data_IF_672493769923
#
_entry.id   IF_672493769923
#
_cell.length_a   1.000
_cell.length_b   1.000
_cell.length_c   1.000
_cell.angle_alpha   90.00
_cell.angle_beta   90.00
_cell.angle_gamma   90.00
#
_symmetry.space_group_name_H-M   'P 1'
#
loop_
_entity.id
_entity.type
_entity.pdbx_description
1 polymer ?
#
# COMPACT_ATOMS: atom_id res chain seq x y z
N UNK A 1 31.60 9.38 -3.37
CA UNK A 1 31.08 10.03 -2.31
C UNK A 1 29.42 10.41 -3.20
N UNK A 2 28.84 9.54 -2.26
CA UNK A 2 27.00 9.63 -2.34
C UNK A 2 26.29 8.40 -2.16
N UNK A 3 26.90 7.49 -1.66
CA UNK A 3 26.11 6.04 -1.01
C UNK A 3 25.41 6.87 0.09
N UNK A 4 25.46 8.00 1.07
CA UNK A 4 24.60 8.02 2.44
C UNK A 4 23.59 8.59 2.05
N UNK A 5 23.55 9.31 1.21
CA UNK A 5 21.49 9.80 0.85
C UNK A 5 20.77 8.83 0.24
N UNK A 6 21.25 7.56 -0.68
CA UNK A 6 20.75 6.33 -0.70
C UNK A 6 20.20 5.61 0.65
N UNK A 7 20.85 5.28 1.84
CA UNK A 7 20.72 4.69 2.68
C UNK A 7 19.51 5.47 3.47
N UNK A 8 19.26 7.14 3.47
CA UNK A 8 18.21 7.83 4.08
C UNK A 8 17.51 8.06 3.07
N UNK A 9 16.70 7.34 1.96
CA UNK A 9 15.77 7.10 1.33
C UNK A 9 14.92 6.18 2.29
N UNK A 10 13.33 6.56 1.99
CA UNK A 10 12.19 6.21 2.48
C UNK A 10 11.13 5.50 1.73
N UNK A 11 11.59 4.31 0.99
CA UNK A 11 10.60 3.35 0.10
C UNK A 11 9.30 3.47 0.39
N UNK A 12 7.87 3.15 -0.18
CA UNK A 12 6.75 3.63 0.03
C UNK A 12 5.76 2.15 -0.69
N UNK A 13 4.83 1.65 -0.37
CA UNK A 13 4.26 0.56 -1.20
C UNK A 13 3.33 1.45 -2.09
N UNK A 14 3.20 0.95 -3.15
CA UNK A 14 2.09 1.18 -4.15
C UNK A 14 0.95 0.54 -3.80
N UNK A 15 -0.17 0.99 -4.41
CA UNK A 15 -1.17 0.00 -4.31
C UNK A 15 -1.76 -0.90 -5.47
N UNK A 16 -0.90 -2.20 -5.24
CA UNK A 16 -0.45 -2.59 -6.63
C UNK A 16 -2.09 -3.78 -6.95
N UNK A 17 -2.28 -4.57 -7.79
CA UNK A 17 -3.15 -5.54 -7.88
C UNK A 17 -2.28 -7.00 -7.55
N UNK A 18 -3.19 -7.88 -7.54
CA UNK A 18 -2.74 -9.14 -6.96
C UNK A 18 -1.68 -9.53 -6.78
N UNK A 19 -0.32 -9.98 -5.30
CA UNK A 19 0.88 -10.40 -5.08
C UNK A 19 0.89 -11.42 -5.69
N UNK A 20 0.23 -12.51 -5.89
CA UNK A 20 -0.07 -13.71 -5.64
C UNK A 20 0.21 -14.13 -7.70
N UNK A 21 0.35 -13.34 -8.45
CA UNK A 21 0.37 -12.97 -9.91
C UNK A 21 1.97 -12.76 -10.48
N UNK A 22 2.76 -12.01 -9.33
CA UNK A 22 3.47 -11.31 -9.27
C UNK A 22 5.17 -12.12 -9.47
N UNK A 23 6.32 -11.95 -10.49
CA UNK A 23 7.12 -12.68 -10.16
C UNK A 23 8.37 -12.62 -9.23
N UNK A 24 7.67 -12.25 -7.98
CA UNK A 24 8.42 -12.67 -7.16
C UNK A 24 9.06 -13.51 -6.74
N UNK A 25 10.21 -13.48 -5.67
CA UNK A 25 11.21 -14.50 -4.97
C UNK A 25 10.59 -14.39 -3.48
N UNK A 26 11.03 -15.18 -2.82
CA UNK A 26 10.58 -15.16 -1.28
C UNK A 26 11.05 -13.98 -0.92
N UNK A 27 12.57 -13.98 -0.68
CA UNK A 27 13.32 -12.71 -0.47
C UNK A 27 13.03 -10.97 -1.02
N UNK A 28 12.27 -10.92 -2.30
CA UNK A 28 11.87 -9.36 -2.79
C UNK A 28 10.23 -9.57 -1.94
N UNK A 29 9.73 -10.63 -1.55
CA UNK A 29 8.33 -10.49 -1.20
C UNK A 29 8.63 -10.18 0.28
N UNK A 30 9.18 -10.94 0.70
CA UNK A 30 10.06 -10.57 2.29
C UNK A 30 10.51 -8.52 2.48
N UNK A 31 11.20 -8.36 1.68
CA UNK A 31 11.63 -7.05 1.26
C UNK A 31 10.31 -6.19 1.54
N UNK A 32 9.48 -6.54 0.24
CA UNK A 32 8.14 -5.61 0.71
C UNK A 32 7.36 -5.70 1.76
N UNK A 33 7.09 -7.00 2.42
CA UNK A 33 6.89 -7.02 3.56
C UNK A 33 6.85 -5.91 4.62
N UNK A 34 8.22 -5.49 5.04
CA UNK A 34 9.27 -4.47 5.79
C UNK A 34 8.54 -3.46 5.41
N UNK A 35 8.60 -2.69 4.44
CA UNK A 35 8.43 -1.32 3.75
C UNK A 35 6.89 -0.80 3.91
N UNK A 36 7.22 0.24 4.81
CA UNK A 36 5.97 0.47 5.77
C UNK A 36 5.63 1.93 5.20
N UNK A 37 6.53 2.84 4.15
CA UNK A 37 6.70 3.99 3.83
C UNK A 37 6.82 4.90 5.06
N UNK A 38 7.77 4.64 6.08
CA UNK A 38 8.33 5.55 7.03
C UNK A 38 10.24 4.91 7.12
N UNK A 39 10.36 3.56 7.44
CA UNK A 39 11.28 2.75 7.65
C UNK A 39 12.40 3.01 6.40
N UNK A 40 13.89 3.73 6.90
CA UNK A 40 14.84 4.11 5.96
C UNK A 40 15.23 2.91 4.83
N UNK A 41 16.30 2.54 3.86
CA UNK A 41 16.99 1.90 3.42
C UNK A 41 18.05 1.21 4.30
N UNK A 42 18.24 2.20 5.05
CA UNK A 42 19.47 2.11 5.97
C UNK A 42 18.99 0.96 7.23
N UNK A 43 17.69 1.22 7.62
CA UNK A 43 17.17 0.68 9.05
C UNK A 43 16.46 -0.99 8.49
N UNK A 44 16.01 -0.62 6.76
CA UNK A 44 15.62 -1.71 6.24
C UNK A 44 16.85 -3.07 5.89
N UNK A 45 18.02 -2.41 5.94
CA UNK A 45 19.61 -3.16 6.23
C UNK A 45 19.32 -4.05 6.92
N UNK A 46 19.50 -3.52 8.62
CA UNK A 46 19.34 -3.52 9.96
C UNK A 46 17.87 -4.74 9.88
N UNK A 47 16.80 -4.71 9.71
CA UNK A 47 15.62 -5.35 10.34
C UNK A 47 15.47 -6.82 8.87
N UNK A 48 16.07 -6.64 7.99
CA UNK A 48 15.47 -7.74 7.07
C UNK A 48 17.11 -8.39 7.12
N UNK A 49 18.39 -7.93 7.52
CA UNK A 49 19.84 -8.92 7.57
C UNK A 49 20.62 -9.22 6.28
N UNK A 50 19.71 -8.55 5.04
CA UNK A 50 20.36 -8.32 4.14
C UNK A 50 21.54 -7.52 3.91
N UNK A 51 22.37 -7.44 3.51
CA UNK A 51 23.63 -6.28 2.89
C UNK A 51 22.84 -5.48 1.79
N UNK A 52 23.75 -4.51 1.86
CA UNK A 52 23.30 -2.80 0.94
C UNK A 52 22.73 -3.58 -0.49
N UNK A 53 23.86 -4.35 -1.10
CA UNK A 53 24.15 -4.96 -2.37
C UNK A 53 22.49 -5.71 -2.42
N UNK A 54 22.11 -6.88 -1.69
CA UNK A 54 21.27 -7.58 -2.12
C UNK A 54 20.19 -6.63 -1.60
N UNK A 55 20.04 -5.71 -1.05
CA UNK A 55 18.77 -5.01 -0.56
C UNK A 55 18.29 -4.05 -1.63
N UNK A 56 19.67 -3.46 -1.88
CA UNK A 56 19.10 -2.49 -3.06
C UNK A 56 18.63 -3.33 -5.19
N UNK A 57 19.71 -4.40 -4.35
CA UNK A 57 18.86 -5.32 -5.88
C UNK A 57 17.49 -5.57 -5.95
N UNK A 58 16.78 -5.88 -4.55
CA UNK A 58 15.37 -6.30 -4.03
C UNK A 58 14.44 -4.87 -4.42
N UNK A 59 15.31 -3.79 -3.83
CA UNK A 59 14.40 -2.65 -4.22
C UNK A 59 14.40 -2.27 -5.47
N UNK A 60 15.44 -2.36 -6.33
CA UNK A 60 15.21 -1.80 -7.93
C UNK A 60 14.27 -2.90 -8.51
N UNK A 61 14.44 -3.85 -8.08
CA UNK A 61 13.19 -5.04 -8.76
C UNK A 61 12.00 -4.73 -8.04
N UNK A 62 11.62 -4.30 -7.11
CA UNK A 62 10.34 -4.09 -6.71
C UNK A 62 9.56 -2.65 -7.29
N UNK A 63 11.19 -2.16 -7.65
CA UNK A 63 10.96 -0.35 -8.32
C UNK A 63 10.31 -0.53 -10.00
N UNK A 64 10.96 -1.55 -10.45
CA UNK A 64 10.74 -1.82 -11.81
C UNK A 64 9.39 -2.55 -11.63
N UNK A 65 8.74 -3.23 -11.07
CA UNK A 65 7.65 -4.04 -11.14
C UNK A 65 6.79 -2.81 -10.86
N UNK A 66 6.67 -1.73 -10.18
CA UNK A 66 6.07 -0.55 -9.82
C UNK A 66 5.05 -1.07 -8.58
N UNK A 67 5.74 -1.71 -7.51
CA UNK A 67 5.14 -2.35 -6.54
C UNK A 67 5.60 -0.62 -5.27
N UNK A 68 6.49 -0.27 -5.36
CA UNK A 68 7.23 0.35 -4.31
C UNK A 68 7.67 1.93 -4.95
N UNK A 69 7.38 2.97 -4.56
CA UNK A 69 8.34 4.25 -4.64
C UNK A 69 9.59 4.65 -3.89
N UNK A 70 10.56 4.86 -4.41
CA UNK A 70 11.38 5.50 -3.43
C UNK A 70 11.85 7.25 -4.08
N UNK A 71 11.86 8.27 -2.73
CA UNK A 71 11.81 9.57 -3.24
C UNK A 71 11.87 9.95 -1.37
N UNK A 72 12.71 11.38 -1.52
CA UNK A 72 12.37 12.54 -0.78
C UNK A 72 11.30 12.50 0.00
N UNK A 73 11.28 12.56 1.31
CA UNK A 73 10.32 12.33 2.25
C UNK A 73 9.31 13.97 1.88
N UNK A 74 8.63 13.57 0.93
CA UNK A 74 7.22 14.80 1.28
C UNK A 74 6.49 14.07 2.16
N UNK A 75 6.38 15.25 3.08
CA UNK A 75 5.07 14.92 3.65
C UNK A 75 4.08 14.81 3.15
N UNK A 76 2.88 13.76 3.36
CA UNK A 76 1.53 12.76 2.79
C UNK A 76 0.83 14.72 2.70
N UNK A 77 0.80 15.19 1.77
CA UNK A 77 0.02 16.13 0.84
C UNK A 77 -0.29 15.74 -0.57
N UNK A 78 -2.05 14.94 -0.66
CA UNK A 78 -2.54 15.16 -1.71
C UNK A 78 -2.17 13.46 -2.67
N UNK A 79 -2.56 12.45 -2.91
CA UNK A 79 -3.79 12.35 -2.52
C UNK A 79 -4.22 11.53 -3.92
N UNK A 80 -4.46 10.49 -3.93
CA UNK A 80 -4.87 9.13 -5.18
C UNK A 80 -6.36 8.71 -4.24
N UNK A 81 -7.36 8.89 -4.13
CA UNK A 81 -8.32 8.48 -3.66
C UNK A 81 -8.81 7.35 -4.56
N UNK A 82 -9.11 6.65 -4.70
CA UNK A 82 -9.55 5.50 -5.07
C UNK A 82 -11.22 6.04 -5.09
N UNK A 83 -12.13 6.06 -6.03
CA UNK A 83 -13.76 6.50 -5.60
C UNK A 83 -14.28 5.25 -5.23
N UNK A 84 -14.45 5.09 -3.97
CA UNK A 84 -14.68 4.36 -3.27
C UNK A 84 -16.29 4.61 -3.99
N UNK A 85 -16.98 3.08 -4.52
CA UNK A 85 -18.12 3.12 -5.41
C UNK A 85 -18.41 2.59 -4.29
N UNK A 86 -19.84 3.68 -3.35
CA UNK A 86 -20.45 2.65 -2.57
C UNK A 86 -20.94 1.96 -3.04
N UNK A 87 -21.86 0.70 -2.93
CA UNK A 87 -22.89 0.08 -3.25
C UNK A 87 -24.25 0.82 -2.97
N UNK A 88 -24.49 1.36 -4.06
CA UNK A 88 -26.42 2.05 -3.64
C UNK A 88 -27.19 1.13 -3.22
N UNK A 89 -27.55 0.78 -2.09
CA UNK A 89 -28.18 0.34 -1.33
C UNK A 89 -29.40 1.21 -1.70
N UNK A 90 -30.04 0.63 -1.64
CA UNK A 90 -32.10 1.16 -2.47
C UNK A 90 -32.57 1.43 -0.91
N UNK A 91 -33.20 2.40 -0.27
CA UNK A 91 -33.67 2.71 0.82
C UNK A 91 -34.84 1.26 0.35
N UNK A 92 -35.02 0.01 1.38
CA UNK A 92 -35.81 -0.56 1.10
C UNK A 92 -37.26 0.08 2.17
N UNK A 93 -38.23 0.75 1.85
CA UNK A 93 -39.50 1.38 2.41
C UNK A 93 -40.34 0.06 2.74
N UNK A 94 -40.32 -0.29 3.81
CA UNK A 94 -41.56 -1.49 4.52
C UNK A 94 -42.88 -1.15 3.45
N UNK A 95 -44.11 -1.89 3.30
CA UNK A 95 -45.14 -1.00 2.39
C UNK A 95 -46.11 -0.42 3.62
N UNK A 96 -46.20 0.44 2.93
CA UNK A 96 -47.75 1.29 3.72
C UNK A 96 -49.11 0.06 3.36
N UNK A 97 -48.91 -0.57 4.64
CA UNK A 97 -50.36 -1.71 4.26
C UNK A 97 -51.45 -0.75 5.76
N UNK A 98 -52.65 -0.71 5.16
CA UNK A 98 -53.73 0.09 5.01
C UNK A 98 -54.72 -0.43 6.16
N UNK A 99 -54.78 0.33 7.18
CA UNK A 99 -56.23 0.46 7.70
C UNK A 99 -56.81 -0.58 8.88
N UNK A 100 -57.98 -0.48 9.63
CA UNK A 100 -58.82 0.57 9.87
C UNK A 100 -59.62 0.85 11.02
N UNK A 101 -60.08 1.82 11.44
CA UNK A 101 -60.80 2.43 12.44
C UNK A 101 -61.66 2.05 13.49
N UNK A 102 -61.53 2.29 14.77
CA UNK A 102 -62.77 2.69 15.58
C UNK A 102 -63.68 1.51 15.58
N UNK A 103 -64.32 1.23 17.14
CA UNK A 103 -64.75 2.84 17.95
C UNK A 103 -63.30 2.44 18.77
N UNK A 104 -63.41 3.50 19.93
CA UNK A 104 -64.52 3.99 19.79
C UNK A 104 -64.63 5.71 18.90
#
# INVERSE_FOLDING_TARGET
>A
MGTDRHRSEVPRRVAAPSLADLPLSSGEGFVLSQIDGKTSVGDLELITGLDGESLATALERLLSLGLIETGPVVRPGRGVARPAILPDRPPTEPPAEARPVRPP
#
